data_IF_198942334655
#
_entry.id   IF_198942334655
#
_cell.length_a   1.000
_cell.length_b   1.000
_cell.length_c   1.000
_cell.angle_alpha   90.00
_cell.angle_beta   90.00
_cell.angle_gamma   90.00
#
_symmetry.space_group_name_H-M   'P 1'
#
loop_
_entity.id
_entity.type
_entity.pdbx_description
1 polymer ?
#
# COMPACT_ATOMS: atom_id res chain seq x y z
N UNK A 1 16.82 -30.46 22.56
CA UNK A 1 15.89 -31.33 21.75
C UNK A 1 15.99 -30.28 20.52
N UNK A 2 17.22 -30.26 19.37
CA UNK A 2 16.76 -29.61 18.06
C UNK A 2 15.43 -30.31 17.42
N UNK A 3 14.72 -29.04 16.92
CA UNK A 3 13.52 -29.07 15.93
C UNK A 3 14.62 -28.60 14.66
N UNK A 4 14.52 -30.19 13.98
CA UNK A 4 15.06 -29.84 12.52
C UNK A 4 13.90 -29.09 12.07
N UNK A 5 14.38 -27.94 11.15
CA UNK A 5 13.87 -27.71 9.98
C UNK A 5 13.90 -27.85 8.59
N UNK A 6 12.72 -28.37 8.56
CA UNK A 6 11.91 -29.12 7.30
C UNK A 6 12.22 -28.23 5.95
N UNK A 7 12.73 -28.82 5.32
CA UNK A 7 12.73 -27.56 4.11
C UNK A 7 11.99 -27.49 3.28
N UNK A 8 11.03 -26.55 3.20
CA UNK A 8 9.92 -26.03 2.64
C UNK A 8 10.28 -26.47 0.77
N UNK A 9 9.97 -27.61 0.43
CA UNK A 9 9.79 -27.79 -0.97
C UNK A 9 8.70 -27.35 -1.60
N UNK A 10 8.97 -26.23 -2.12
CA UNK A 10 7.91 -25.66 -3.09
C UNK A 10 7.32 -26.51 -3.57
N UNK A 11 5.77 -26.86 -3.50
CA UNK A 11 5.07 -27.83 -4.07
C UNK A 11 4.49 -26.86 -5.45
N UNK A 12 4.81 -27.27 -6.44
CA UNK A 12 4.30 -27.01 -7.86
C UNK A 12 2.89 -26.49 -7.60
N UNK A 13 1.83 -25.97 -7.95
CA UNK A 13 1.02 -25.47 -8.04
C UNK A 13 0.64 -25.80 -9.49
N UNK A 14 -0.69 -26.53 -9.38
CA UNK A 14 -1.02 -26.71 -10.78
C UNK A 14 -1.96 -25.98 -11.86
N UNK A 15 -1.79 -25.14 -11.95
CA UNK A 15 -1.66 -23.93 -12.45
C UNK A 15 -0.62 -23.64 -13.54
N UNK A 16 0.03 -24.53 -13.65
CA UNK A 16 0.92 -24.34 -14.75
C UNK A 16 1.00 -24.97 -16.39
N UNK A 17 -0.67 -26.03 -15.88
CA UNK A 17 -1.25 -26.46 -17.71
C UNK A 17 -2.33 -26.07 -18.04
N UNK A 18 -2.50 -25.07 -18.53
CA UNK A 18 -3.51 -24.31 -19.04
C UNK A 18 -3.12 -23.19 -20.36
N UNK A 19 -1.81 -23.79 -21.05
CA UNK A 19 -1.34 -22.86 -21.84
C UNK A 19 -1.70 -22.96 -23.36
N UNK A 20 -3.29 -23.21 -23.66
CA UNK A 20 -3.87 -23.84 -24.90
C UNK A 20 -5.11 -23.15 -24.85
N UNK A 21 -4.64 -21.98 -25.86
CA UNK A 21 -6.01 -20.81 -26.78
C UNK A 21 -5.86 -19.56 -26.43
N UNK A 22 -4.78 -18.95 -26.61
CA UNK A 22 -4.57 -17.41 -26.66
C UNK A 22 -5.59 -17.55 -28.23
N UNK A 23 -6.78 -16.98 -28.10
CA UNK A 23 -7.69 -17.16 -29.09
C UNK A 23 -7.22 -15.84 -30.24
N UNK A 24 -6.88 -16.42 -31.33
CA UNK A 24 -6.39 -15.75 -32.54
C UNK A 24 -6.98 -16.28 -33.48
N UNK A 25 -8.15 -14.68 -33.77
CA UNK A 25 -8.52 -14.40 -34.99
C UNK A 25 -9.44 -13.18 -35.08
N UNK A 26 -8.66 -12.13 -35.92
CA UNK A 26 -9.40 -10.85 -35.98
C UNK A 26 -9.85 -9.83 -35.27
N UNK A 27 -9.56 -8.93 -35.42
CA UNK A 27 -9.51 -7.31 -35.56
C UNK A 27 -8.09 -6.84 -35.35
N UNK A 28 -7.43 -5.85 -36.51
CA UNK A 28 -6.50 -5.44 -36.97
C UNK A 28 -6.74 -3.75 -36.71
N UNK A 29 -7.37 -3.45 -35.20
CA UNK A 29 -7.10 -2.32 -35.02
C UNK A 29 -7.10 -1.88 -33.24
N UNK A 30 -5.94 -1.23 -33.09
CA UNK A 30 -5.79 -0.91 -31.68
C UNK A 30 -5.07 -1.92 -31.01
N UNK A 31 -3.62 -2.22 -31.79
CA UNK A 31 -2.74 -3.42 -30.86
C UNK A 31 -2.14 -2.31 -29.68
N UNK A 32 -2.41 -0.95 -29.63
CA UNK A 32 -2.33 -0.19 -27.79
C UNK A 32 -3.00 -0.41 -27.11
N UNK A 33 -4.09 -0.55 -27.01
CA UNK A 33 -5.12 -1.13 -26.03
C UNK A 33 -5.14 -2.56 -25.18
N UNK A 34 -4.38 -2.55 -24.14
CA UNK A 34 -4.54 -3.60 -23.36
C UNK A 34 -6.05 -4.38 -22.61
N UNK A 35 -6.51 -5.76 -23.05
CA UNK A 35 -7.65 -5.75 -22.85
C UNK A 35 -7.60 -6.29 -21.25
N UNK A 36 -8.93 -5.98 -20.54
CA UNK A 36 -9.23 -6.38 -19.27
C UNK A 36 -9.42 -8.14 -19.28
N UNK A 37 -8.73 -8.27 -18.95
CA UNK A 37 -9.00 -9.65 -18.43
C UNK A 37 -9.55 -10.13 -17.55
N UNK A 38 -9.83 -9.25 -16.57
CA UNK A 38 -9.95 -9.51 -14.92
C UNK A 38 -11.49 -10.19 -14.52
N UNK A 39 -11.72 -11.34 -13.95
CA UNK A 39 -12.88 -11.79 -13.32
C UNK A 39 -13.09 -11.66 -12.13
N UNK A 40 -13.86 -10.74 -11.62
CA UNK A 40 -14.20 -9.63 -10.91
C UNK A 40 -15.31 -10.91 -9.98
N UNK A 41 -15.78 -11.58 -10.38
CA UNK A 41 -16.70 -12.43 -9.51
C UNK A 41 -15.93 -13.83 -9.12
N UNK A 42 -14.90 -13.67 -9.61
CA UNK A 42 -13.93 -14.81 -8.79
C UNK A 42 -13.63 -15.19 -8.01
N UNK A 43 -13.40 -16.07 -7.20
CA UNK A 43 -13.58 -16.68 -5.38
C UNK A 43 -11.92 -16.14 -5.42
N UNK A 44 -10.48 -15.92 -6.55
CA UNK A 44 -9.75 -15.32 -6.08
C UNK A 44 -9.22 -13.99 -5.95
N UNK A 45 -10.10 -13.26 -6.71
CA UNK A 45 -10.48 -11.80 -6.72
C UNK A 45 -10.95 -11.45 -5.55
N UNK A 46 -12.05 -12.16 -4.78
CA UNK A 46 -12.75 -11.44 -3.90
C UNK A 46 -11.30 -11.71 -2.83
N UNK A 47 -10.56 -12.63 -2.66
CA UNK A 47 -9.89 -13.06 -1.59
C UNK A 47 -8.38 -11.74 -1.92
N UNK A 48 -8.05 -11.63 -2.90
CA UNK A 48 -6.71 -10.66 -3.22
C UNK A 48 -7.39 -9.17 -2.81
N UNK A 49 -8.76 -9.03 -3.02
CA UNK A 49 -8.79 -7.64 -2.96
C UNK A 49 -9.37 -7.68 -0.88
N UNK A 50 -10.07 -8.55 -0.39
CA UNK A 50 -9.52 -8.79 0.99
C UNK A 50 -8.17 -8.41 1.83
N UNK A 51 -7.48 -9.10 1.08
CA UNK A 51 -6.07 -9.00 1.74
C UNK A 51 -5.42 -7.73 1.89
N UNK A 52 -5.58 -7.40 -0.19
CA UNK A 52 -4.95 -5.60 0.18
C UNK A 52 -5.72 -4.95 0.87
N UNK A 53 -7.00 -4.88 1.31
CA UNK A 53 -7.91 -4.23 2.00
C UNK A 53 -7.82 -3.85 3.19
N UNK A 54 -6.93 -5.22 4.05
CA UNK A 54 -6.39 -5.48 5.14
C UNK A 54 -5.01 -4.69 5.64
N UNK A 55 -4.44 -4.74 4.62
CA UNK A 55 -3.08 -3.98 4.48
C UNK A 55 -3.43 -2.31 3.85
N UNK A 56 -4.13 -2.42 3.44
CA UNK A 56 -4.44 -0.36 2.88
C UNK A 56 -5.30 0.18 4.39
N UNK A 57 -6.03 -0.73 5.01
CA UNK A 57 -6.53 -0.51 6.13
C UNK A 57 -5.55 0.12 7.53
N UNK A 58 -4.36 -0.87 7.69
CA UNK A 58 -3.26 -0.70 8.60
C UNK A 58 -2.19 0.30 8.02
N UNK A 59 -2.12 0.54 6.88
CA UNK A 59 -1.47 1.87 6.21
C UNK A 59 -1.70 3.13 6.72
N UNK A 60 -3.98 3.19 6.30
CA UNK A 60 -4.11 4.08 6.75
C UNK A 60 -4.19 4.59 8.29
N UNK A 61 -4.30 3.06 8.89
CA UNK A 61 -3.89 3.43 10.63
C UNK A 61 -2.56 3.92 11.22
N UNK A 62 -1.55 3.69 10.53
CA UNK A 62 -0.05 4.50 11.01
C UNK A 62 -0.26 5.61 10.14
N UNK A 63 -0.49 5.93 9.15
CA UNK A 63 -0.69 7.44 8.59
C UNK A 63 -1.55 8.28 9.58
N UNK A 64 -2.49 7.66 9.80
CA UNK A 64 -3.26 8.11 10.83
C UNK A 64 -2.72 8.89 12.30
N UNK A 65 -1.84 7.87 12.48
CA UNK A 65 -0.64 8.63 13.82
C UNK A 65 0.18 9.43 13.88
N UNK A 66 0.88 9.39 12.56
CA UNK A 66 1.79 10.34 12.01
C UNK A 66 1.21 11.95 11.63
N UNK A 67 -0.47 11.45 11.16
CA UNK A 67 -1.10 13.01 11.33
C UNK A 67 -1.16 14.09 12.29
N UNK A 68 -1.13 12.77 13.71
CA UNK A 68 -1.84 13.22 14.87
C UNK A 68 -0.12 14.16 15.37
N UNK A 69 0.74 14.00 14.78
CA UNK A 69 2.38 14.46 15.07
C UNK A 69 2.91 14.11 16.54
N UNK A 70 3.14 15.19 16.73
CA UNK A 70 3.97 14.93 18.65
C UNK A 70 2.99 14.66 19.35
N UNK A 71 1.79 13.96 19.04
CA UNK A 71 0.43 14.03 19.94
C UNK A 71 0.20 15.71 19.94
N UNK A 72 -1.65 15.67 20.93
CA UNK A 72 -2.45 16.64 21.20
C UNK A 72 -1.95 17.64 22.09
N UNK A 73 -0.71 17.43 22.84
CA UNK A 73 -0.24 18.16 24.37
C UNK A 73 1.06 19.13 22.91
N UNK A 74 1.79 18.05 22.29
CA UNK A 74 2.90 18.86 21.45
C UNK A 74 2.33 19.93 20.79
N UNK A 75 0.82 19.53 19.81
CA UNK A 75 0.22 20.50 18.80
C UNK A 75 -0.34 21.43 19.87
N UNK A 76 -1.07 21.68 20.79
CA UNK A 76 -1.50 22.56 21.63
C UNK A 76 -0.08 23.59 22.04
N UNK A 77 0.50 22.99 22.46
CA UNK A 77 2.03 24.01 23.01
C UNK A 77 2.44 24.70 21.60
N UNK A 78 2.61 24.32 20.58
CA UNK A 78 3.08 24.69 19.71
C UNK A 78 1.94 25.97 18.71
N UNK A 79 1.13 25.65 19.02
CA UNK A 79 -0.38 26.41 18.57
C UNK A 79 -0.30 27.86 19.54
N UNK A 80 -0.36 28.00 21.28
CA UNK A 80 -0.12 28.46 22.12
C UNK A 80 0.86 29.50 21.50
N UNK A 81 1.69 29.41 21.08
CA UNK A 81 2.86 30.23 20.66
C UNK A 81 2.58 30.70 19.28
N UNK A 82 1.49 30.83 19.26
CA UNK A 82 1.33 31.16 17.73
C UNK A 82 1.59 30.76 16.13
N UNK A 83 2.07 29.66 16.62
CA UNK A 83 2.92 29.13 15.41
C UNK A 83 2.36 28.23 14.87
N UNK A 84 2.25 27.93 13.43
CA UNK A 84 1.39 27.19 12.42
C UNK A 84 2.47 25.67 12.98
N UNK A 85 1.35 24.71 12.87
CA UNK A 85 1.95 22.95 12.83
C UNK A 85 2.74 23.09 11.09
N UNK A 86 3.49 22.02 10.94
CA UNK A 86 4.42 21.84 9.77
C UNK A 86 3.61 21.44 8.53
N UNK A 87 2.37 20.78 8.50
CA UNK A 87 1.68 20.75 7.69
C UNK A 87 0.67 22.08 7.25
N UNK A 88 0.12 22.58 8.37
CA UNK A 88 -0.76 23.82 7.83
C UNK A 88 0.51 24.95 7.15
N UNK A 89 1.69 24.68 7.87
CA UNK A 89 2.95 25.81 6.45
C UNK A 89 2.59 25.40 4.97
N UNK A 90 2.54 23.99 4.70
CA UNK A 90 2.42 23.11 3.27
C UNK A 90 1.66 23.57 3.31
N UNK A 91 0.43 23.98 3.61
CA UNK A 91 -1.05 24.14 3.27
C UNK A 91 -1.27 25.63 2.69
N UNK A 92 -0.45 26.42 3.44
CA UNK A 92 -0.37 27.55 3.28
C UNK A 92 0.54 28.05 1.77
N UNK A 93 1.47 27.28 2.00
CA UNK A 93 2.66 27.45 0.80
C UNK A 93 1.74 27.08 -0.73
N UNK A 94 1.02 26.01 -0.95
CA UNK A 94 0.55 25.59 -1.65
C UNK A 94 -0.40 26.26 -2.36
N UNK A 95 -0.80 26.25 -3.68
CA UNK A 95 -1.77 26.91 -4.40
C UNK A 95 -2.94 26.24 -4.31
N UNK A 96 -3.93 27.32 -3.96
CA UNK A 96 -5.62 26.06 -3.91
C UNK A 96 -6.24 25.46 -4.89
N UNK A 97 -5.83 24.50 -4.42
CA UNK A 97 -6.49 22.98 -5.34
C UNK A 97 -5.17 22.37 -5.25
N UNK A 98 -3.88 22.58 -5.57
CA UNK A 98 -2.85 22.02 -6.02
C UNK A 98 -3.11 20.43 -5.36
N UNK A 99 -2.46 19.72 -5.77
CA UNK A 99 -2.63 18.38 -5.42
C UNK A 99 -1.12 18.18 -4.45
N UNK A 100 -0.94 17.36 -3.70
CA UNK A 100 0.12 17.24 -2.82
C UNK A 100 0.66 15.72 -2.34
N UNK A 101 1.97 15.60 -3.03
CA UNK A 101 2.30 14.01 -2.60
C UNK A 101 3.63 14.00 -1.51
N UNK A 102 2.88 13.32 -0.34
CA UNK A 102 4.21 13.65 0.79
C UNK A 102 4.69 12.33 -0.14
N UNK A 103 6.33 12.27 0.30
CA UNK A 103 7.14 11.37 0.34
C UNK A 103 7.33 10.57 1.84
N UNK A 104 7.08 9.06 2.02
CA UNK A 104 7.65 8.57 3.00
C UNK A 104 6.77 8.82 4.37
N UNK A 105 5.46 9.10 4.34
CA UNK A 105 4.62 9.14 5.49
C UNK A 105 5.01 8.01 6.56
N UNK A 106 4.89 7.24 6.43
CA UNK A 106 4.48 6.04 7.26
C UNK A 106 6.13 6.16 7.99
N UNK A 107 7.24 6.33 8.04
CA UNK A 107 8.63 6.19 8.07
C UNK A 107 8.20 5.66 9.76
N UNK A 108 8.19 7.33 10.14
CA UNK A 108 8.56 7.71 11.27
C UNK A 108 7.09 7.17 12.47
N UNK A 109 6.24 6.13 11.69
CA UNK A 109 5.74 5.26 12.60
C UNK A 109 6.08 3.62 12.71
N UNK A 110 7.16 4.04 12.25
CA UNK A 110 7.76 2.35 12.17
C UNK A 110 8.89 2.16 12.99
N UNK A 111 9.04 3.14 14.27
CA UNK A 111 9.92 2.94 15.29
C UNK A 111 11.39 1.85 15.24
N UNK A 112 12.29 2.07 14.32
CA UNK A 112 13.55 1.03 14.66
C UNK A 112 13.28 0.06 14.03
N UNK A 113 12.44 -0.42 13.68
CA UNK A 113 12.34 -2.07 13.49
C UNK A 113 13.43 -2.63 12.16
N UNK A 114 14.22 -1.48 11.76
CA UNK A 114 15.36 -1.91 10.98
C UNK A 114 16.56 -2.92 11.99
N UNK A 115 16.02 -3.61 12.74
CA UNK A 115 17.10 -4.63 12.99
C UNK A 115 16.67 -6.20 13.82
N UNK A 116 15.49 -6.37 13.03
CA UNK A 116 14.73 -7.79 13.64
C UNK A 116 15.08 -8.23 12.16
N UNK A 117 15.97 -9.00 11.61
CA UNK A 117 16.34 -10.05 10.41
C UNK A 117 17.43 -10.87 10.72
N UNK A 118 17.22 -11.50 11.12
CA UNK A 118 18.62 -12.90 11.60
C UNK A 118 17.77 -13.89 10.35
#
# INVERSE_FOLDING_TARGET
MLRRFAARRLRPSPAAAAAAGYHSSAAAACASVLPDGLDRASDAYARNAAAVAALLSDLRSRVSQVLAGGGAEAVRRNKARGKLLARERIDRLLDPGASFLELSQDLVSMGNHYHQGV
#
